data_IF_749068820294
#
_entry.id   IF_749068820294
#
_cell.length_a   1.000
_cell.length_b   1.000
_cell.length_c   1.000
_cell.angle_alpha   90.00
_cell.angle_beta   90.00
_cell.angle_gamma   90.00
#
_symmetry.space_group_name_H-M   'P 1'
#
loop_
_entity.id
_entity.type
_entity.pdbx_description
1 polymer ?
#
# COMPACT_ATOMS: atom_id res chain seq x y z
N UNK A 1 27.08 37.52 35.48
CA UNK A 1 28.25 36.24 35.95
C UNK A 1 27.42 35.59 34.39
N UNK A 2 28.59 35.25 33.61
CA UNK A 2 27.75 34.42 32.48
C UNK A 2 28.22 32.76 32.66
N UNK A 3 26.84 31.89 32.81
CA UNK A 3 27.47 30.45 32.83
C UNK A 3 27.37 30.63 31.25
N UNK A 4 28.72 29.57 30.75
CA UNK A 4 28.66 28.53 29.29
C UNK A 4 28.30 27.59 30.02
N UNK A 5 27.61 26.47 29.40
CA UNK A 5 27.37 25.41 30.04
C UNK A 5 28.26 24.49 29.09
N UNK A 6 29.69 23.79 29.54
CA UNK A 6 30.54 23.19 29.11
C UNK A 6 29.61 21.71 28.15
N UNK A 7 29.30 21.69 27.28
CA UNK A 7 28.96 20.36 26.55
C UNK A 7 30.02 20.00 25.84
N UNK A 8 30.57 18.84 26.27
CA UNK A 8 31.47 18.19 25.86
C UNK A 8 31.42 18.14 24.51
N UNK A 9 32.59 17.22 23.67
CA UNK A 9 33.18 17.21 21.98
C UNK A 9 31.66 15.87 21.91
N UNK A 10 30.53 16.09 20.83
CA UNK A 10 30.51 15.29 20.28
C UNK A 10 31.40 13.93 19.50
N UNK A 11 31.46 12.89 19.25
CA UNK A 11 32.25 11.77 19.14
C UNK A 11 31.75 11.68 17.69
N UNK A 12 31.94 11.95 16.86
CA UNK A 12 31.81 11.69 15.54
C UNK A 12 32.16 9.98 15.11
N UNK A 13 31.51 8.90 14.95
CA UNK A 13 31.86 7.55 14.50
C UNK A 13 31.65 7.63 13.12
N UNK A 14 32.90 7.03 12.43
CA UNK A 14 33.13 6.66 10.93
C UNK A 14 32.11 5.64 10.54
N UNK A 15 31.67 5.59 10.13
CA UNK A 15 31.00 4.58 9.28
C UNK A 15 31.73 3.56 8.51
N UNK A 16 31.52 2.13 8.83
CA UNK A 16 32.66 1.08 8.94
C UNK A 16 31.40 0.80 7.15
N UNK A 17 32.66 0.77 6.03
CA UNK A 17 31.71 0.19 4.89
C UNK A 17 31.18 -0.82 5.02
N UNK A 18 29.73 -1.39 4.59
CA UNK A 18 29.21 -2.58 4.33
C UNK A 18 29.45 -2.52 3.07
N UNK A 19 29.99 -4.12 2.94
CA UNK A 19 30.14 -4.56 1.41
C UNK A 19 28.60 -5.08 0.74
N UNK A 20 28.47 -4.12 0.08
CA UNK A 20 27.08 -4.69 -0.79
C UNK A 20 26.77 -5.94 -1.75
N UNK A 21 25.93 -7.31 -1.48
CA UNK A 21 26.16 -8.00 -1.76
C UNK A 21 25.73 -7.80 -3.79
N UNK A 22 26.47 -8.28 -4.43
CA UNK A 22 26.34 -8.11 -5.99
C UNK A 22 25.17 -8.57 -6.39
N UNK A 23 24.24 -8.05 -7.56
CA UNK A 23 23.17 -8.40 -8.05
C UNK A 23 23.64 -9.93 -8.57
N UNK A 24 22.76 -10.92 -8.69
CA UNK A 24 22.94 -12.37 -9.25
C UNK A 24 21.76 -11.91 -10.33
N UNK A 25 23.22 -12.19 -11.52
CA UNK A 25 22.24 -12.50 -12.79
C UNK A 25 21.70 -13.70 -13.41
N UNK A 26 20.64 -13.46 -12.51
CA UNK A 26 19.64 -14.53 -13.77
C UNK A 26 19.55 -14.55 -14.97
N UNK A 27 20.95 -15.05 -15.39
CA UNK A 27 20.44 -15.44 -17.51
C UNK A 27 19.45 -16.96 -17.21
N UNK A 28 18.18 -16.26 -18.47
CA UNK A 28 17.12 -17.07 -18.35
C UNK A 28 17.22 -18.42 -19.47
N UNK A 29 19.07 -18.86 -19.06
CA UNK A 29 19.04 -20.08 -19.91
C UNK A 29 20.02 -21.02 -19.16
N UNK A 30 20.07 -21.48 -17.27
CA UNK A 30 20.29 -22.30 -16.40
C UNK A 30 19.75 -22.91 -15.26
N UNK A 31 18.71 -23.09 -15.80
CA UNK A 31 17.76 -24.49 -14.53
C UNK A 31 16.73 -24.57 -15.17
N UNK A 32 16.68 -25.10 -16.37
CA UNK A 32 15.39 -25.92 -16.97
C UNK A 32 14.77 -26.85 -16.38
N UNK A 33 13.89 -26.33 -15.27
CA UNK A 33 13.03 -27.50 -14.26
C UNK A 33 11.54 -27.69 -14.39
N UNK A 34 11.16 -26.31 -15.67
CA UNK A 34 9.68 -26.20 -15.64
C UNK A 34 9.37 -25.67 -16.57
N UNK A 35 9.24 -27.00 -17.97
CA UNK A 35 8.44 -27.36 -19.02
C UNK A 35 7.11 -26.58 -18.80
N UNK A 36 6.48 -26.01 -19.04
CA UNK A 36 4.65 -25.93 -19.44
C UNK A 36 5.29 -26.10 -21.02
N UNK A 37 3.85 -27.05 -21.53
CA UNK A 37 3.69 -27.20 -22.53
C UNK A 37 2.99 -26.52 -23.06
N UNK A 38 2.96 -25.39 -23.42
CA UNK A 38 1.94 -23.99 -23.83
C UNK A 38 1.65 -24.55 -26.04
N UNK A 39 0.89 -25.49 -25.87
CA UNK A 39 0.28 -26.01 -27.51
C UNK A 39 -0.07 -24.58 -27.90
N UNK A 40 0.18 -23.76 -28.68
CA UNK A 40 -1.11 -22.04 -29.12
C UNK A 40 -1.38 -23.11 -30.52
N UNK A 41 -3.13 -23.06 -30.08
CA UNK A 41 -3.92 -22.79 -31.07
C UNK A 41 -4.49 -21.49 -30.95
N UNK A 42 -4.03 -21.12 -32.19
CA UNK A 42 -4.52 -19.81 -32.62
C UNK A 42 -5.49 -20.06 -33.91
N UNK A 43 -6.67 -19.56 -34.05
CA UNK A 43 -6.30 -17.84 -35.10
C UNK A 43 -7.36 -16.66 -34.31
N UNK A 44 -6.65 -15.57 -34.63
CA UNK A 44 -6.43 -14.55 -35.66
C UNK A 44 -8.14 -14.08 -35.67
N UNK A 45 -8.47 -12.96 -34.89
CA UNK A 45 -9.18 -12.15 -35.67
C UNK A 45 -8.63 -10.77 -35.61
N UNK A 46 -8.50 -9.90 -36.96
CA UNK A 46 -8.02 -9.22 -37.27
C UNK A 46 -9.42 -8.27 -36.91
N UNK A 47 -8.76 -6.87 -35.55
CA UNK A 47 -9.38 -5.63 -35.82
C UNK A 47 -8.40 -4.47 -36.16
N UNK A 48 -8.98 -4.02 -36.93
CA UNK A 48 -8.52 -2.68 -37.39
C UNK A 48 -7.31 -1.72 -36.52
N UNK A 49 -6.29 -1.66 -37.11
CA UNK A 49 -5.39 0.27 -36.42
C UNK A 49 -6.19 1.48 -37.12
N UNK A 50 -6.82 2.86 -36.24
CA UNK A 50 -6.62 3.67 -36.43
C UNK A 50 -5.82 4.44 -35.59
N UNK A 51 -4.89 5.25 -35.99
CA UNK A 51 -3.96 6.26 -35.40
C UNK A 51 -4.13 7.21 -35.14
N UNK A 52 -4.32 7.94 -33.97
CA UNK A 52 -5.00 9.42 -34.46
C UNK A 52 -3.70 9.87 -32.83
N UNK A 53 -2.55 11.26 -33.59
CA UNK A 53 -1.76 11.99 -33.73
C UNK A 53 -1.71 12.38 -32.15
N UNK A 54 -0.37 12.58 -31.40
CA UNK A 54 0.17 13.86 -30.62
C UNK A 54 1.25 14.17 -31.78
N UNK A 55 1.22 15.62 -31.92
CA UNK A 55 2.18 16.03 -32.28
C UNK A 55 2.08 17.22 -31.07
N UNK A 56 3.25 17.64 -29.85
CA UNK A 56 4.35 17.61 -30.10
C UNK A 56 4.54 19.65 -30.39
N UNK A 57 4.46 19.92 -29.99
CA UNK A 57 5.50 21.04 -30.18
C UNK A 57 6.06 21.98 -28.68
N UNK A 58 7.55 22.06 -29.05
CA UNK A 58 8.86 22.57 -28.27
C UNK A 58 8.48 24.39 -28.15
N UNK A 59 9.41 24.57 -27.27
CA UNK A 59 9.94 25.49 -26.46
C UNK A 59 9.93 26.84 -27.28
N UNK A 60 9.56 27.72 -26.60
CA UNK A 60 10.95 28.87 -26.18
C UNK A 60 9.97 29.84 -25.37
N UNK A 61 10.56 30.84 -24.63
CA UNK A 61 11.87 31.27 -23.53
C UNK A 61 11.45 32.09 -22.55
N UNK A 62 12.45 32.09 -21.90
CA UNK A 62 12.78 32.73 -20.73
C UNK A 62 11.93 34.24 -20.60
N UNK A 63 11.70 34.25 -19.07
CA UNK A 63 11.65 35.81 -17.75
C UNK A 63 11.17 35.83 -16.70
N UNK A 64 12.46 36.46 -16.15
CA UNK A 64 12.98 36.44 -14.45
C UNK A 64 11.80 36.67 -13.81
N UNK A 65 12.12 36.59 -12.39
CA UNK A 65 11.94 37.03 -11.64
C UNK A 65 12.22 35.96 -10.13
N UNK A 66 13.20 36.69 -9.59
CA UNK A 66 13.22 36.12 -8.09
C UNK A 66 12.37 36.38 -6.46
N UNK A 67 11.33 35.82 -6.60
CA UNK A 67 10.96 36.29 -4.97
C UNK A 67 10.86 34.90 -4.03
N UNK A 68 12.13 35.46 -3.30
CA UNK A 68 12.11 34.68 -2.18
C UNK A 68 10.78 34.51 -1.17
N UNK A 69 9.88 33.65 -1.40
CA UNK A 69 9.00 32.96 -0.23
C UNK A 69 9.23 31.93 0.06
N UNK A 70 9.98 32.10 0.78
CA UNK A 70 10.00 30.09 2.06
C UNK A 70 8.39 30.09 2.32
N UNK A 71 7.64 29.88 1.92
CA UNK A 71 6.40 29.45 1.63
C UNK A 71 6.34 28.04 2.38
N UNK A 72 6.60 27.58 3.42
CA UNK A 72 6.10 26.50 4.00
C UNK A 72 5.17 25.74 2.84
N UNK A 73 5.18 25.10 2.11
CA UNK A 73 3.73 24.43 1.27
C UNK A 73 3.18 24.05 2.58
N UNK A 74 1.98 24.30 3.08
CA UNK A 74 1.52 23.71 3.86
C UNK A 74 0.91 22.32 3.34
N UNK A 75 1.07 21.10 3.36
CA UNK A 75 0.66 19.94 2.74
C UNK A 75 -1.02 20.37 2.84
N UNK A 76 -1.39 20.00 1.38
CA UNK A 76 -2.57 19.99 1.57
C UNK A 76 -3.38 18.79 2.30
N UNK A 77 -3.97 19.21 3.25
CA UNK A 77 -4.63 18.12 4.45
C UNK A 77 -5.93 17.76 2.98
N UNK A 78 -4.92 16.04 2.84
CA UNK A 78 -5.44 14.81 1.98
C UNK A 78 -6.86 14.60 2.57
N UNK A 79 -8.12 15.75 2.80
CA UNK A 79 -9.23 14.95 3.31
C UNK A 79 -9.50 13.89 1.95
N UNK A 80 -9.90 12.55 1.83
CA UNK A 80 -10.00 11.94 1.28
C UNK A 80 -9.29 10.96 1.10
N UNK A 81 -8.52 10.25 1.98
CA UNK A 81 -6.95 9.36 1.91
C UNK A 81 -7.62 8.26 2.92
N UNK A 82 -8.90 8.41 3.74
CA UNK A 82 -9.00 7.36 4.78
C UNK A 82 -9.70 6.32 4.79
N UNK A 83 -10.41 6.05 3.65
CA UNK A 83 -11.01 4.49 3.00
C UNK A 83 -9.68 4.13 2.01
N UNK A 84 -8.43 3.41 3.09
CA UNK A 84 -7.49 2.53 3.11
C UNK A 84 -8.61 1.00 2.98
N UNK A 85 -8.32 0.50 1.80
CA UNK A 85 -9.37 -1.10 2.29
C UNK A 85 -8.13 -1.95 1.73
N UNK A 86 -7.64 -2.93 3.13
CA UNK A 86 -6.88 -3.62 3.37
C UNK A 86 -7.10 -4.91 2.73
N UNK A 87 -6.20 -5.85 2.51
CA UNK A 87 -6.48 -7.08 2.18
C UNK A 87 -5.60 -8.44 3.06
N UNK A 88 -6.64 -9.29 3.58
CA UNK A 88 -6.35 -10.22 4.19
C UNK A 88 -6.19 -11.91 3.50
N UNK A 89 -5.35 -11.81 3.77
CA UNK A 89 -5.23 -13.64 3.35
C UNK A 89 -5.88 -14.68 4.15
N UNK A 90 -7.22 -14.98 3.60
CA UNK A 90 -7.83 -16.50 4.51
C UNK A 90 -7.58 -18.25 3.36
N UNK A 91 -7.68 -18.79 4.29
CA UNK A 91 -7.93 -20.39 3.95
C UNK A 91 -9.23 -19.98 2.91
N UNK A 92 -8.92 -21.24 2.30
CA UNK A 92 -10.06 -21.04 0.66
C UNK A 92 -11.32 -21.51 1.50
N UNK A 93 -11.03 -22.57 2.27
CA UNK A 93 -12.65 -22.76 2.48
C UNK A 93 -13.47 -21.76 3.89
N UNK A 94 -13.06 -20.75 4.02
CA UNK A 94 -13.15 -19.25 5.01
C UNK A 94 -13.48 -18.55 3.71
N UNK A 95 -13.19 -18.35 2.59
CA UNK A 95 -13.49 -17.66 1.69
C UNK A 95 -14.67 -18.16 0.77
N UNK A 96 -14.70 -19.49 0.41
CA UNK A 96 -16.07 -20.39 0.02
C UNK A 96 -17.13 -19.47 0.79
N UNK A 97 -17.12 -20.16 2.39
CA UNK A 97 -18.28 -19.58 3.02
C UNK A 97 -18.51 -17.92 3.46
N UNK A 98 -17.70 -17.28 2.87
CA UNK A 98 -17.81 -16.05 2.90
C UNK A 98 -18.55 -15.42 2.21
N UNK A 99 -17.94 -16.17 0.71
CA UNK A 99 -18.59 -15.88 -0.60
C UNK A 99 -20.72 -16.49 -0.67
N UNK A 100 -20.45 -17.91 0.13
CA UNK A 100 -21.34 -18.09 0.64
C UNK A 100 -22.74 -17.47 1.02
N UNK A 101 -22.23 -16.92 2.07
CA UNK A 101 -22.75 -15.88 2.97
C UNK A 101 -23.51 -14.34 2.39
N UNK A 102 -22.53 -14.01 1.73
CA UNK A 102 -22.89 -12.90 0.90
C UNK A 102 -23.74 -13.04 0.10
N UNK A 103 -24.62 -14.66 -0.22
CA UNK A 103 -25.41 -14.48 -1.11
C UNK A 103 -26.47 -14.34 -0.46
N UNK A 104 -26.97 -14.71 0.42
CA UNK A 104 -28.07 -14.18 1.34
C UNK A 104 -27.90 -13.36 2.44
N UNK A 105 -26.93 -12.31 2.31
CA UNK A 105 -27.64 -10.70 3.07
C UNK A 105 -27.29 -10.03 1.43
N UNK A 106 -28.36 -8.92 1.78
CA UNK A 106 -28.27 -7.73 1.16
C UNK A 106 -27.20 -7.05 0.36
N UNK A 107 -26.02 -6.97 1.19
CA UNK A 107 -24.61 -6.45 1.14
C UNK A 107 -23.93 -8.10 0.45
N UNK A 108 -23.15 -7.02 -0.72
CA UNK A 108 -22.46 -8.60 -1.42
C UNK A 108 -21.30 -8.05 -1.12
N UNK A 109 -20.23 -7.03 -0.49
CA UNK A 109 -19.27 -6.07 -0.17
C UNK A 109 -18.74 -7.25 1.00
N UNK A 110 -17.46 -8.16 0.72
CA UNK A 110 -16.76 -8.79 1.42
C UNK A 110 -16.75 -8.12 2.92
N UNK A 111 -16.10 -6.36 2.97
CA UNK A 111 -16.09 -6.07 3.87
C UNK A 111 -16.64 -5.67 5.25
N UNK A 112 -18.01 -5.62 4.42
CA UNK A 112 -19.42 -4.80 5.12
C UNK A 112 -19.58 -6.49 5.69
N UNK A 113 -19.78 -7.59 4.92
CA UNK A 113 -20.10 -8.65 5.67
C UNK A 113 -19.53 -9.04 6.85
N UNK A 114 -17.80 -8.99 7.02
CA UNK A 114 -16.83 -9.08 8.22
C UNK A 114 -17.18 -8.10 8.79
N UNK A 115 -17.46 -6.85 8.55
CA UNK A 115 -17.95 -5.54 9.89
C UNK A 115 -19.00 -6.42 10.68
N UNK A 116 -20.18 -6.61 10.02
CA UNK A 116 -21.33 -7.03 10.70
C UNK A 116 -21.15 -8.71 11.49
N UNK A 117 -20.57 -9.49 11.19
CA UNK A 117 -20.01 -10.63 12.08
C UNK A 117 -19.60 -10.39 12.87
N UNK A 118 -18.25 -9.39 12.79
CA UNK A 118 -17.46 -8.87 13.91
C UNK A 118 -18.50 -8.00 14.94
N UNK A 119 -19.33 -7.39 14.82
CA UNK A 119 -20.29 -6.36 15.44
C UNK A 119 -21.12 -7.52 15.87
N UNK A 120 -21.58 -8.50 15.26
CA UNK A 120 -22.30 -9.55 15.83
C UNK A 120 -21.63 -10.30 16.77
N UNK A 121 -20.48 -10.55 16.85
CA UNK A 121 -19.69 -11.72 17.69
C UNK A 121 -19.24 -10.68 19.17
N UNK A 122 -19.35 -9.44 19.16
CA UNK A 122 -18.65 -8.52 19.77
C UNK A 122 -20.15 -8.46 20.84
N UNK A 123 -21.03 -7.99 20.15
CA UNK A 123 -22.50 -7.83 20.85
C UNK A 123 -22.78 -9.09 22.06
N UNK A 124 -22.87 -10.44 21.13
CA UNK A 124 -23.60 -11.16 21.68
C UNK A 124 -22.43 -12.42 22.22
N UNK A 125 -20.92 -12.40 22.27
CA UNK A 125 -20.53 -13.84 22.37
C UNK A 125 -19.52 -13.23 23.68
N UNK A 126 -19.02 -11.78 23.36
CA UNK A 126 -18.09 -11.44 24.49
C UNK A 126 -18.63 -11.13 25.41
N UNK A 127 -17.70 -11.37 26.77
CA UNK A 127 -17.97 -11.00 27.72
C UNK A 127 -17.66 -9.39 28.13
N UNK A 128 -17.97 -9.01 28.99
CA UNK A 128 -17.67 -7.40 29.26
C UNK A 128 -16.11 -6.97 29.80
N UNK A 129 -15.80 -8.09 29.95
CA UNK A 129 -13.90 -7.62 30.26
C UNK A 129 -13.63 -7.82 29.16
N UNK A 130 -14.18 -8.72 27.95
CA UNK A 130 -12.87 -9.13 26.71
C UNK A 130 -13.87 -7.65 25.44
N UNK A 131 -15.01 -7.62 26.11
CA UNK A 131 -15.55 -6.08 24.76
C UNK A 131 -14.16 -5.53 25.41
N UNK A 132 -14.80 -4.80 26.57
CA UNK A 132 -13.57 -3.15 27.06
C UNK A 132 -11.71 -3.41 26.74
N UNK A 133 -11.76 -4.94 26.62
CA UNK A 133 -10.31 -5.29 26.08
C UNK A 133 -10.28 -4.89 24.27
N UNK A 134 -11.13 -5.42 23.51
CA UNK A 134 -11.07 -4.96 22.29
C UNK A 134 -11.41 -3.99 21.84
N UNK A 135 -12.27 -3.11 22.79
CA UNK A 135 -12.35 -1.59 22.72
C UNK A 135 -10.46 -0.62 22.81
N UNK A 136 -10.24 -1.24 23.38
CA UNK A 136 -8.69 -0.28 23.61
C UNK A 136 -8.26 -0.75 23.10
N UNK A 137 -8.38 -2.34 22.24
CA UNK A 137 -6.94 -2.06 21.38
C UNK A 137 -7.16 -1.79 19.79
N UNK A 138 -8.89 -1.52 19.64
CA UNK A 138 -9.46 -1.04 18.39
C UNK A 138 -8.98 0.47 18.66
N UNK A 139 -9.33 1.22 19.43
CA UNK A 139 -8.98 2.68 19.69
C UNK A 139 -7.25 2.80 19.42
N UNK A 140 -6.15 2.35 20.38
CA UNK A 140 -4.77 2.40 20.06
C UNK A 140 -4.54 1.80 18.20
N UNK A 141 -5.46 1.24 17.90
CA UNK A 141 -4.66 1.16 16.75
C UNK A 141 -5.03 1.84 15.67
N UNK A 142 -6.23 3.24 15.93
CA UNK A 142 -6.64 4.00 15.35
C UNK A 142 -5.78 4.97 15.41
N UNK A 143 -5.08 5.43 16.40
CA UNK A 143 -4.91 6.58 16.99
C UNK A 143 -3.22 6.93 16.25
N UNK A 144 -2.90 5.77 15.68
CA UNK A 144 -1.42 6.18 15.09
C UNK A 144 -1.23 6.87 13.41
#
# INVERSE_FOLDING_TARGET
MSETGNKGPLIKKKPKPMDRPKPVNINAGSNSGFKFNSEPSSPVIEVEKNPVSKPSNQKEDASTNKKDSTARKKRASVVGKNDSVKSIKVPYDIHVKIGVLGKFMDENKTYAILSELIDYYQKNELTDRQQKQFEFMTDFLNHD
#
